data_IF_163227278517
#
_entry.id   IF_163227278517
#
_cell.length_a   1.000
_cell.length_b   1.000
_cell.length_c   1.000
_cell.angle_alpha   90.00
_cell.angle_beta   90.00
_cell.angle_gamma   90.00
#
_symmetry.space_group_name_H-M   'P 1'
#
loop_
_entity.id
_entity.type
_entity.pdbx_description
1 polymer ?
#
# COMPACT_ATOMS: atom_id res chain seq x y z
N UNK A 1 -12.09 8.53 14.25
CA UNK A 1 -11.68 9.78 13.55
C UNK A 1 -11.01 9.14 12.51
N UNK A 2 -10.57 9.39 10.81
CA UNK A 2 -9.59 9.32 10.20
C UNK A 2 -8.99 10.56 9.71
N UNK A 3 -7.81 10.39 10.09
CA UNK A 3 -6.93 11.22 8.79
C UNK A 3 -6.27 10.96 7.59
N UNK A 4 -6.22 11.69 6.73
CA UNK A 4 -5.63 11.20 5.77
C UNK A 4 -4.12 12.01 5.56
N UNK A 5 -2.95 11.40 5.41
CA UNK A 5 -1.86 12.40 5.23
C UNK A 5 -1.54 11.99 3.51
N UNK A 6 -1.27 12.95 2.81
CA UNK A 6 -0.77 13.15 1.79
C UNK A 6 0.44 13.94 1.30
N UNK A 7 0.77 13.51 0.21
CA UNK A 7 2.59 14.07 -0.25
C UNK A 7 3.32 13.66 -0.98
N UNK A 8 4.50 13.98 -1.27
CA UNK A 8 5.49 13.00 -2.19
C UNK A 8 6.18 12.34 -1.43
N UNK A 9 6.57 10.73 -2.09
CA UNK A 9 7.72 10.05 -1.63
C UNK A 9 8.52 10.74 -0.73
N UNK A 10 9.30 10.79 0.24
CA UNK A 10 10.37 11.49 1.07
C UNK A 10 9.68 12.89 1.77
N UNK A 11 8.59 13.11 1.78
CA UNK A 11 8.21 14.05 2.21
C UNK A 11 7.59 14.36 3.52
N UNK A 12 8.31 12.80 4.31
CA UNK A 12 7.81 13.35 5.55
C UNK A 12 6.27 12.71 6.09
N UNK A 13 5.72 12.32 5.45
CA UNK A 13 4.42 11.68 5.53
C UNK A 13 4.16 10.04 6.28
N UNK A 14 5.46 9.52 5.84
CA UNK A 14 5.54 8.41 6.84
C UNK A 14 6.18 8.34 8.20
N UNK A 15 6.73 9.75 8.36
CA UNK A 15 7.62 10.27 10.04
C UNK A 15 5.83 10.42 10.42
N UNK A 16 5.17 11.42 9.89
CA UNK A 16 4.06 12.08 10.64
C UNK A 16 3.21 10.89 11.02
N UNK A 17 2.57 9.81 10.02
CA UNK A 17 1.94 8.67 10.34
C UNK A 17 2.20 7.78 11.40
N UNK A 18 3.82 7.51 11.38
CA UNK A 18 4.29 7.08 12.75
C UNK A 18 4.43 7.86 13.95
N UNK A 19 4.15 8.88 14.26
CA UNK A 19 3.87 9.99 15.21
C UNK A 19 2.23 9.43 15.71
N UNK A 20 1.95 9.90 14.59
CA UNK A 20 0.17 9.49 15.05
C UNK A 20 -0.33 7.47 15.64
N UNK A 21 0.41 6.81 15.39
CA UNK A 21 0.19 5.73 14.95
C UNK A 21 0.54 5.43 16.84
N UNK A 22 2.16 6.10 17.02
CA UNK A 22 3.30 5.43 18.29
C UNK A 22 2.24 6.47 19.45
N UNK A 23 2.21 7.87 19.28
CA UNK A 23 1.84 8.70 20.21
C UNK A 23 0.40 8.56 20.39
N UNK A 24 -0.79 8.31 19.47
CA UNK A 24 -2.14 9.03 20.05
C UNK A 24 -2.51 7.86 19.53
N UNK A 25 -2.28 6.52 19.42
CA UNK A 25 -3.01 5.28 19.48
C UNK A 25 -3.42 5.06 17.97
N UNK A 26 -3.64 5.86 16.99
CA UNK A 26 -4.16 5.91 15.97
C UNK A 26 -3.46 4.27 15.54
N UNK A 27 -4.61 3.70 14.60
CA UNK A 27 -4.57 2.44 13.75
C UNK A 27 -3.61 2.71 12.39
N UNK A 28 -2.53 2.54 11.59
CA UNK A 28 -2.26 2.86 10.30
C UNK A 28 -2.85 2.14 9.62
N UNK A 29 -3.31 2.74 8.31
CA UNK A 29 -3.80 1.81 7.36
C UNK A 29 -3.39 2.85 5.89
N UNK A 30 -2.67 2.20 4.91
CA UNK A 30 -2.32 2.27 3.55
C UNK A 30 -3.57 2.08 2.38
N UNK A 31 -4.08 2.53 1.39
CA UNK A 31 -4.23 2.40 0.57
C UNK A 31 -3.80 1.04 -0.64
N UNK A 32 -2.05 1.67 -0.45
CA UNK A 32 -1.25 0.34 -1.02
C UNK A 32 -1.27 -0.85 -0.28
N UNK A 33 -1.61 -0.97 0.60
CA UNK A 33 -1.91 -1.96 1.55
C UNK A 33 -2.52 -3.08 0.50
N UNK A 34 -4.00 -3.16 0.40
CA UNK A 34 -4.71 -4.13 -0.68
C UNK A 34 -4.22 -4.59 -1.92
N UNK A 35 -3.65 -3.51 -2.72
CA UNK A 35 -2.52 -3.63 -3.92
C UNK A 35 -1.66 -4.56 -3.71
N UNK A 36 -0.48 -4.36 -2.69
CA UNK A 36 0.25 -5.10 -2.24
C UNK A 36 -0.02 -6.79 -1.77
N UNK A 37 -1.21 -6.66 -0.71
CA UNK A 37 -1.73 -7.74 -0.28
C UNK A 37 -2.17 -8.77 -1.92
N UNK A 38 -2.69 -8.15 -2.96
CA UNK A 38 -3.08 -8.32 -3.98
C UNK A 38 -2.17 -9.33 -4.55
N UNK A 39 -1.11 -8.47 -4.98
CA UNK A 39 0.23 -8.91 -5.92
C UNK A 39 0.61 -10.05 -5.01
N UNK A 40 1.26 -9.76 -3.66
CA UNK A 40 1.90 -10.63 -3.27
C UNK A 40 1.55 -12.28 -3.11
N UNK A 41 -0.05 -12.26 -3.22
CA UNK A 41 -0.75 -13.54 -3.09
C UNK A 41 -0.84 -13.98 -4.33
N UNK A 42 -1.68 -13.34 -5.34
CA UNK A 42 -1.44 -13.57 -7.14
C UNK A 42 -0.34 -14.03 -7.54
N UNK A 43 1.12 -13.56 -7.25
CA UNK A 43 2.06 -13.78 -7.66
C UNK A 43 3.15 -14.33 -7.60
N UNK A 44 2.93 -15.04 -6.05
CA UNK A 44 3.60 -15.64 -4.80
C UNK A 44 4.90 -14.82 -4.58
N UNK A 45 4.88 -13.22 -4.10
CA UNK A 45 5.78 -12.55 -3.74
C UNK A 45 5.72 -12.30 -2.00
N UNK A 46 7.38 -11.82 -1.40
CA UNK A 46 6.92 -11.60 -0.69
C UNK A 46 6.94 -10.00 -0.20
N UNK A 47 5.86 -9.44 0.88
CA UNK A 47 5.72 -8.07 0.99
C UNK A 47 6.64 -7.30 1.11
N UNK A 48 7.62 -7.99 1.53
CA UNK A 48 9.75 -6.95 1.38
C UNK A 48 9.76 -7.00 -0.20
N UNK A 49 9.47 -7.40 -0.88
CA UNK A 49 9.77 -7.01 -2.44
C UNK A 49 9.12 -6.17 -3.16
N UNK A 50 7.77 -5.82 -2.10
CA UNK A 50 6.41 -5.28 -2.99
C UNK A 50 6.99 -3.70 -1.57
N UNK A 51 7.60 -3.61 -0.68
CA UNK A 51 6.94 -2.44 0.34
C UNK A 51 8.04 -1.15 0.20
N UNK A 52 8.92 -1.38 0.04
CA UNK A 52 10.16 -0.26 -0.43
C UNK A 52 10.39 0.35 1.01
N UNK A 53 10.36 -0.15 1.96
CA UNK A 53 10.59 0.50 3.43
C UNK A 53 12.27 0.60 3.59
N UNK A 54 13.00 0.02 3.39
CA UNK A 54 14.29 -0.22 3.23
C UNK A 54 14.88 -0.22 1.87
N UNK A 55 16.35 0.23 1.86
CA UNK A 55 17.20 0.57 0.63
C UNK A 55 17.22 -0.94 -0.54
N UNK A 56 17.02 -2.21 0.63
CA UNK A 56 17.47 -3.15 -0.21
C UNK A 56 15.83 -3.76 -0.92
N UNK A 57 14.61 -3.23 0.07
CA UNK A 57 13.13 -3.44 -0.93
C UNK A 57 12.94 -2.63 -1.85
N UNK A 58 13.50 -1.43 -1.66
CA UNK A 58 13.46 -0.17 -2.88
C UNK A 58 14.05 -1.34 -4.02
N UNK A 59 15.21 -1.72 -3.90
CA UNK A 59 16.21 -2.49 -4.95
C UNK A 59 15.14 -3.93 -5.25
N UNK A 60 14.73 -4.72 -4.70
CA UNK A 60 14.14 -5.82 -4.65
C UNK A 60 12.83 -5.35 -5.89
N UNK A 61 12.20 -4.18 -5.69
CA UNK A 61 11.26 -3.39 -6.34
C UNK A 61 11.02 -3.22 -8.07
N UNK A 62 12.30 -3.08 -8.27
CA UNK A 62 13.07 -2.58 -9.32
C UNK A 62 13.41 -4.06 -10.12
N UNK A 63 13.80 -5.23 -9.43
CA UNK A 63 14.15 -6.59 -10.46
C UNK A 63 13.48 -6.78 -11.06
N UNK A 64 13.79 -7.44 -12.46
CA UNK A 64 12.48 -7.98 -13.14
C UNK A 64 12.49 -9.33 -12.86
N UNK A 65 11.62 -9.78 -12.98
CA UNK A 65 10.75 -11.46 -12.56
C UNK A 65 11.35 -12.51 -13.67
N UNK A 66 12.10 -13.05 -13.96
CA UNK A 66 11.88 -14.12 -14.83
C UNK A 66 10.33 -14.89 -14.97
N UNK A 67 9.82 -15.18 -13.76
CA UNK A 67 9.10 -16.30 -13.48
C UNK A 67 7.65 -15.41 -14.02
N UNK A 68 7.45 -14.26 -13.86
CA UNK A 68 6.63 -13.40 -13.91
C UNK A 68 6.63 -12.19 -15.15
N UNK A 69 7.03 -12.74 -16.23
CA UNK A 69 6.80 -12.41 -17.92
C UNK A 69 7.74 -11.43 -17.75
N UNK A 70 8.97 -11.11 -16.86
CA UNK A 70 10.03 -10.63 -17.24
C UNK A 70 9.57 -8.97 -16.77
N UNK A 71 8.86 -9.02 -15.56
CA UNK A 71 8.16 -7.59 -15.07
C UNK A 71 8.63 -7.37 -13.77
N UNK A 72 8.24 -5.78 -13.59
CA UNK A 72 9.07 -5.85 -11.86
C UNK A 72 7.93 -5.48 -11.06
N UNK A 73 8.09 -6.17 -9.81
CA UNK A 73 7.23 -5.88 -8.56
C UNK A 73 6.73 -4.41 -8.89
N UNK A 74 6.90 -3.80 -8.86
CA UNK A 74 6.86 -2.06 -9.09
C UNK A 74 5.71 -2.17 -10.41
N UNK A 75 6.04 -2.66 -11.62
CA UNK A 75 4.99 -2.64 -12.88
C UNK A 75 3.88 -3.42 -12.14
N UNK A 76 4.03 -4.44 -11.80
CA UNK A 76 2.64 -5.47 -11.24
C UNK A 76 1.51 -4.21 -10.36
N UNK A 77 2.40 -3.43 -9.18
CA UNK A 77 1.41 -2.75 -8.60
C UNK A 77 0.71 -1.63 -9.55
N UNK A 78 1.61 -1.19 -10.04
CA UNK A 78 1.43 -0.04 -10.93
C UNK A 78 -0.01 -0.52 -11.76
N UNK A 79 -0.15 -1.64 -12.64
CA UNK A 79 -1.02 -1.77 -13.44
C UNK A 79 -2.17 -2.63 -12.72
N UNK A 80 -2.08 -3.20 -11.49
CA UNK A 80 -3.15 -3.56 -10.37
C UNK A 80 -3.62 -2.33 -9.80
N UNK A 81 -3.01 -1.58 -9.52
CA UNK A 81 -3.54 -0.33 -8.78
C UNK A 81 -4.56 0.40 -9.87
N UNK A 82 -4.02 0.88 -11.18
CA UNK A 82 -4.55 1.41 -11.85
C UNK A 82 -5.66 0.78 -12.97
N UNK A 83 -5.22 -0.36 -12.73
CA UNK A 83 -5.94 -1.31 -13.89
C UNK A 83 -7.65 -1.70 -13.09
N UNK A 84 -7.58 -1.91 -11.71
CA UNK A 84 -8.34 -1.76 -10.87
C UNK A 84 -9.55 -0.61 -11.02
N UNK A 85 -8.87 0.66 -10.44
CA UNK A 85 -9.65 2.07 -10.86
C UNK A 85 -10.01 2.06 -12.33
N UNK A 86 -9.63 1.54 -13.54
CA UNK A 86 -9.82 2.26 -14.97
C UNK A 86 -11.30 1.04 -14.93
N UNK A 87 -11.04 -0.63 -14.87
CA UNK A 87 -12.13 -1.42 -15.52
C UNK A 87 -12.98 -1.60 -13.76
N UNK A 88 -12.77 -1.52 -12.52
CA UNK A 88 -14.02 -1.74 -11.71
C UNK A 88 -14.66 -0.24 -11.07
N UNK A 89 -13.88 0.55 -10.91
CA UNK A 89 -14.42 2.01 -10.51
C UNK A 89 -13.44 2.81 -9.82
N UNK A 90 -13.04 3.98 -10.08
CA UNK A 90 -12.00 4.98 -9.68
C UNK A 90 -11.90 5.18 -8.31
N UNK A 91 -12.78 4.79 -7.49
CA UNK A 91 -12.78 4.91 -5.92
C UNK A 91 -12.71 3.39 -5.22
N UNK A 92 -12.41 2.25 -6.43
CA UNK A 92 -12.37 1.09 -5.45
C UNK A 92 -11.35 0.49 -4.11
N UNK A 93 -10.58 1.12 -4.54
CA UNK A 93 -9.01 1.00 -3.63
C UNK A 93 -9.56 1.66 -2.14
N UNK A 94 -10.40 3.20 -2.46
CA UNK A 94 -11.10 4.19 -1.27
C UNK A 94 -12.06 3.11 -0.23
N UNK A 95 -13.08 2.31 -1.20
CA UNK A 95 -14.19 1.40 -0.87
C UNK A 95 -13.58 0.45 -0.04
N UNK A 96 -12.41 -0.38 -0.60
CA UNK A 96 -11.71 -1.37 0.16
C UNK A 96 -11.13 -0.76 1.57
N UNK A 97 -10.42 0.23 1.58
CA UNK A 97 -10.03 1.04 2.90
C UNK A 97 -11.23 0.87 4.11
N UNK A 98 -12.02 1.91 3.03
CA UNK A 98 -13.51 1.93 3.97
C UNK A 98 -14.12 0.73 4.70
N UNK A 99 -13.91 -0.07 4.02
CA UNK A 99 -14.59 -1.43 4.61
C UNK A 99 -13.46 -2.07 5.81
N UNK A 100 -12.06 -2.26 5.55
CA UNK A 100 -11.70 -1.94 6.96
C UNK A 100 -11.38 -1.13 8.42
N UNK A 101 -11.57 0.00 7.78
CA UNK A 101 -12.16 1.04 8.97
C UNK A 101 -13.39 0.25 9.52
N UNK A 102 -14.67 0.24 8.72
CA UNK A 102 -15.87 -0.72 9.34
C UNK A 102 -15.68 -1.28 10.04
N UNK A 103 -14.74 -2.46 10.44
CA UNK A 103 -14.37 -3.68 10.57
C UNK A 103 -13.07 -3.71 11.74
N UNK A 104 -12.64 -2.09 11.85
CA UNK A 104 -11.27 -1.96 12.79
C UNK A 104 -12.28 -1.80 13.92
N UNK A 105 -11.36 -2.20 15.24
CA UNK A 105 -11.71 -2.22 16.73
C UNK A 105 -11.23 -0.90 17.17
N UNK A 106 -10.55 -0.01 16.61
CA UNK A 106 -9.79 1.41 16.79
C UNK A 106 -10.34 2.33 16.01
N UNK A 107 -11.39 3.32 17.12
CA UNK A 107 -11.96 4.08 16.38
C UNK A 107 -11.10 5.71 15.43
N UNK A 108 -9.94 5.02 15.57
CA UNK A 108 -9.03 6.29 15.34
C UNK A 108 -7.95 5.90 14.31
N UNK A 109 -7.62 5.61 13.20
CA UNK A 109 -7.27 5.42 11.81
C UNK A 109 -6.40 6.48 10.91
N UNK A 110 -5.17 6.26 10.82
CA UNK A 110 -4.38 7.42 9.68
C UNK A 110 -3.99 6.85 8.60
N UNK A 111 -4.29 7.43 7.85
CA UNK A 111 -4.44 6.99 5.88
C UNK A 111 -3.50 7.69 5.15
#
# INVERSE_FOLDING_TARGET
>A
MIIGIAGYKSSGKDTAGSVLTDMFGFEKMSFAAPIKDLVASTFDLSRHMLDGTTPESRELREQTLPNVFNKTPRFLLQVIGTGFRDLVHKDVWVKIVEEKYKNSINEHVVI
#
